data_IF_782941652341
#
_entry.id   IF_782941652341
#
_cell.length_a   1.000
_cell.length_b   1.000
_cell.length_c   1.000
_cell.angle_alpha   90.00
_cell.angle_beta   90.00
_cell.angle_gamma   90.00
#
_symmetry.space_group_name_H-M   'P 1'
#
loop_
_entity.id
_entity.type
_entity.pdbx_description
1 polymer ?
#
# COMPACT_ATOMS: atom_id res chain seq x y z
N UNK A 1 -24.92 -44.13 41.58
CA UNK A 1 -23.25 -43.82 40.53
C UNK A 1 -23.71 -44.00 39.03
N UNK A 2 -23.74 -45.20 38.68
CA UNK A 2 -24.17 -45.49 37.73
C UNK A 2 -24.77 -44.71 36.45
N UNK A 3 -25.83 -44.01 37.14
CA UNK A 3 -26.64 -43.08 35.94
C UNK A 3 -25.72 -41.12 36.34
N UNK A 4 -25.47 -41.13 37.20
CA UNK A 4 -24.06 -40.12 37.07
C UNK A 4 -23.67 -39.91 36.41
N UNK A 5 -23.17 -41.36 36.44
CA UNK A 5 -21.92 -41.15 35.55
C UNK A 5 -22.51 -41.34 33.91
N UNK A 6 -23.28 -41.85 33.50
CA UNK A 6 -24.29 -41.93 32.50
C UNK A 6 -24.50 -40.29 31.85
N UNK A 7 -24.83 -39.50 32.80
CA UNK A 7 -24.86 -38.39 32.31
C UNK A 7 -23.88 -37.14 32.29
N UNK A 8 -23.06 -37.71 32.76
CA UNK A 8 -21.45 -37.12 32.91
C UNK A 8 -21.13 -36.85 31.38
N UNK A 9 -21.14 -38.83 30.55
CA UNK A 9 -20.77 -38.84 29.27
C UNK A 9 -21.48 -37.83 28.06
N UNK A 10 -22.74 -37.46 28.53
CA UNK A 10 -23.93 -37.10 27.32
C UNK A 10 -23.22 -35.47 27.31
N UNK A 11 -22.36 -34.70 28.55
CA UNK A 11 -22.19 -33.27 28.87
C UNK A 11 -20.35 -33.14 28.17
N UNK A 12 -19.69 -34.25 28.12
CA UNK A 12 -18.27 -34.02 26.91
C UNK A 12 -18.47 -34.59 25.92
N UNK A 13 -19.53 -34.33 24.96
CA UNK A 13 -20.12 -34.86 23.51
C UNK A 13 -20.01 -33.10 23.00
N UNK A 14 -20.84 -32.37 23.84
CA UNK A 14 -20.85 -30.77 23.84
C UNK A 14 -19.94 -29.94 23.18
N UNK A 15 -19.10 -30.08 24.30
CA UNK A 15 -17.43 -29.03 23.77
C UNK A 15 -16.63 -29.08 22.51
N UNK A 16 -16.75 -30.23 22.01
CA UNK A 16 -15.81 -30.70 20.82
C UNK A 16 -16.47 -29.69 19.85
N UNK A 17 -17.32 -28.83 19.47
CA UNK A 17 -17.05 -28.56 18.12
C UNK A 17 -15.68 -27.02 18.23
N UNK A 18 -14.37 -27.92 17.72
CA UNK A 18 -13.50 -26.74 17.34
C UNK A 18 -14.33 -25.87 16.14
N UNK A 19 -14.72 -24.70 16.45
CA UNK A 19 -15.12 -23.80 15.21
C UNK A 19 -14.23 -23.32 14.82
N UNK A 20 -13.88 -24.42 13.62
CA UNK A 20 -12.67 -23.89 12.83
C UNK A 20 -13.36 -22.17 12.40
N UNK A 21 -12.44 -21.56 12.45
CA UNK A 21 -12.91 -20.08 12.29
C UNK A 21 -13.19 -19.85 10.75
N UNK A 22 -14.44 -19.68 10.71
CA UNK A 22 -15.15 -19.23 9.33
C UNK A 22 -14.45 -18.02 8.09
N UNK A 23 -13.40 -18.96 7.65
CA UNK A 23 -12.60 -18.01 6.83
C UNK A 23 -13.72 -17.65 5.69
N UNK A 24 -13.53 -16.49 5.78
CA UNK A 24 -14.58 -15.84 4.71
C UNK A 24 -13.48 -15.35 3.25
N UNK A 25 -14.25 -15.31 2.20
CA UNK A 25 -13.32 -15.21 0.89
C UNK A 25 -12.91 -13.88 1.10
N UNK A 26 -11.83 -13.57 0.05
CA UNK A 26 -11.73 -12.38 -0.04
C UNK A 26 -12.94 -11.16 -0.51
N UNK A 27 -13.59 -12.25 -1.15
CA UNK A 27 -14.62 -11.48 -2.35
C UNK A 27 -15.55 -10.46 -0.85
N UNK A 28 -16.08 -11.87 0.38
CA UNK A 28 -17.04 -11.61 1.22
C UNK A 28 -16.33 -10.25 1.88
N UNK A 29 -15.12 -10.37 2.52
CA UNK A 29 -13.94 -9.84 3.39
C UNK A 29 -14.24 -7.96 3.05
N UNK A 30 -14.22 -7.79 0.96
CA UNK A 30 -14.29 -6.60 0.59
C UNK A 30 -15.52 -6.47 0.46
N UNK A 31 -16.95 -6.78 0.43
CA UNK A 31 -18.11 -6.42 0.38
C UNK A 31 -18.55 -5.53 2.24
N UNK A 32 -18.50 -6.85 2.97
CA UNK A 32 -18.32 -6.78 4.58
C UNK A 32 -17.82 -5.30 5.00
N UNK A 33 -16.56 -4.92 4.20
CA UNK A 33 -15.74 -4.05 4.41
C UNK A 33 -16.67 -2.44 3.68
N UNK A 34 -16.44 -2.41 2.65
CA UNK A 34 -17.49 -1.70 2.04
C UNK A 34 -18.80 -1.12 2.69
N UNK A 35 -19.53 -2.22 2.88
CA UNK A 35 -21.02 -1.99 3.61
C UNK A 35 -21.00 -1.52 4.80
N UNK A 36 -19.80 -1.24 5.56
CA UNK A 36 -19.19 -0.78 6.78
C UNK A 36 -19.53 0.31 6.52
N UNK A 37 -18.51 0.67 5.73
CA UNK A 37 -18.56 2.00 5.59
C UNK A 37 -19.66 2.92 5.18
N UNK A 38 -20.35 2.35 4.02
CA UNK A 38 -21.30 3.11 3.28
C UNK A 38 -22.54 3.02 4.61
N UNK A 39 -22.45 2.26 4.74
CA UNK A 39 -23.95 2.82 6.21
C UNK A 39 -23.12 3.63 7.16
N UNK A 40 -21.96 3.30 7.56
CA UNK A 40 -21.26 4.55 8.54
C UNK A 40 -21.21 5.95 8.33
N UNK A 41 -21.23 6.19 6.56
CA UNK A 41 -20.94 7.57 6.55
C UNK A 41 -21.84 7.02 4.95
N UNK A 42 -23.50 7.57 5.22
CA UNK A 42 -24.33 7.01 3.69
C UNK A 42 -24.54 8.56 3.00
N UNK A 43 -24.10 9.38 3.81
CA UNK A 43 -23.88 10.92 2.53
C UNK A 43 -22.49 10.71 1.81
N UNK A 44 -21.67 10.28 2.16
CA UNK A 44 -20.28 10.10 1.27
C UNK A 44 -20.89 9.37 -0.26
N UNK A 45 -20.23 9.67 -1.63
CA UNK A 45 -20.53 9.45 -2.74
C UNK A 45 -19.36 8.49 -2.66
N UNK A 46 -19.50 7.65 -3.74
CA UNK A 46 -18.86 6.30 -3.63
C UNK A 46 -17.67 6.45 -3.99
N UNK A 47 -17.12 7.63 -5.33
CA UNK A 47 -16.17 8.01 -5.95
C UNK A 47 -15.36 8.84 -4.90
N UNK A 48 -15.95 9.58 -3.83
CA UNK A 48 -15.69 10.94 -2.83
C UNK A 48 -14.43 9.75 -1.83
N UNK A 49 -14.70 8.22 -1.66
CA UNK A 49 -13.75 7.80 -0.74
C UNK A 49 -12.54 7.54 -0.91
N UNK A 50 -11.97 7.66 -2.21
CA UNK A 50 -10.48 8.05 -2.60
C UNK A 50 -9.75 8.93 -2.19
N UNK A 51 -10.13 10.36 -1.41
CA UNK A 51 -9.94 11.21 -0.63
C UNK A 51 -9.64 11.05 1.01
N UNK A 52 -10.39 9.68 1.10
CA UNK A 52 -9.54 9.74 2.48
C UNK A 52 -10.72 10.06 3.73
N UNK A 53 -9.44 10.80 4.88
CA UNK A 53 -10.53 11.33 5.74
C UNK A 53 -11.51 13.12 5.11
N UNK A 54 -10.84 13.17 3.52
CA UNK A 54 -11.51 14.20 3.52
C UNK A 54 -12.46 14.20 2.61
N UNK A 55 -13.17 12.74 2.63
CA UNK A 55 -14.44 12.50 2.32
C UNK A 55 -15.59 12.76 3.18
N UNK A 56 -15.17 13.41 4.80
CA UNK A 56 -16.50 13.36 5.86
C UNK A 56 -15.66 13.98 6.39
N UNK A 57 -14.64 14.89 6.60
CA UNK A 57 -14.15 16.33 7.10
C UNK A 57 -14.48 17.41 6.05
N UNK A 58 -15.71 18.50 6.15
CA UNK A 58 -15.61 19.36 5.13
C UNK A 58 -14.22 20.55 4.91
N UNK A 59 -13.82 20.56 6.73
CA UNK A 59 -12.85 21.97 6.66
C UNK A 59 -11.66 21.36 6.50
N UNK A 60 -11.29 19.89 6.76
CA UNK A 60 -10.20 19.15 5.97
C UNK A 60 -10.18 19.46 4.54
N UNK A 61 -10.88 19.28 3.97
CA UNK A 61 -11.38 19.26 2.79
C UNK A 61 -10.67 20.83 2.03
N UNK A 62 -11.09 21.76 2.40
CA UNK A 62 -11.47 23.26 1.97
C UNK A 62 -9.49 23.18 2.26
N UNK A 63 -9.07 23.23 3.56
CA UNK A 63 -7.80 23.29 3.73
C UNK A 63 -6.29 22.21 2.47
N UNK A 64 -6.72 21.23 2.16
CA UNK A 64 -6.71 20.15 0.97
C UNK A 64 -6.70 21.13 -0.12
N UNK A 65 -7.80 21.25 -0.62
CA UNK A 65 -7.94 22.18 -2.14
C UNK A 65 -7.34 23.24 -2.17
N UNK A 66 -7.05 24.00 -0.52
CA UNK A 66 -6.68 25.30 -0.63
C UNK A 66 -4.72 25.27 -0.72
N UNK A 67 -4.48 24.15 -0.77
CA UNK A 67 -2.97 23.53 -0.46
C UNK A 67 -2.83 23.35 -1.59
N UNK A 68 -3.64 22.74 -2.27
CA UNK A 68 -3.47 21.74 -3.66
C UNK A 68 -3.51 22.99 -5.10
N UNK A 69 -3.62 24.31 -4.65
CA UNK A 69 -3.54 25.17 -5.38
C UNK A 69 -2.31 25.43 -5.71
N UNK A 70 -0.82 25.41 -4.48
CA UNK A 70 0.10 25.76 -4.39
C UNK A 70 0.70 24.78 -4.08
N UNK A 71 0.98 23.44 -4.29
CA UNK A 71 1.14 22.42 -3.86
C UNK A 71 3.12 22.43 -3.26
N UNK A 72 3.07 22.35 -1.72
CA UNK A 72 4.57 22.55 -1.03
C UNK A 72 5.21 21.73 -1.67
N UNK A 73 4.92 20.52 -1.55
CA UNK A 73 5.48 19.19 -2.45
C UNK A 73 6.21 19.38 -3.83
N UNK A 74 5.55 20.67 -4.69
CA UNK A 74 5.93 20.30 -6.01
C UNK A 74 7.37 20.47 -6.31
N UNK A 75 8.08 21.16 -5.63
CA UNK A 75 9.26 20.62 -6.15
C UNK A 75 10.43 19.33 -5.30
N UNK A 76 9.84 18.30 -4.43
CA UNK A 76 10.36 17.24 -4.46
C UNK A 76 10.03 16.25 -5.30
N UNK A 77 8.64 16.35 -6.28
CA UNK A 77 8.48 16.23 -7.66
C UNK A 77 9.36 16.23 -8.71
N UNK A 78 9.41 17.63 -8.49
CA UNK A 78 10.81 17.58 -9.62
C UNK A 78 12.08 17.41 -9.23
N UNK A 79 12.33 17.37 -8.52
CA UNK A 79 13.90 16.78 -7.90
C UNK A 79 13.74 15.53 -7.77
N UNK A 80 12.67 14.67 -8.31
CA UNK A 80 12.73 13.17 -8.44
C UNK A 80 12.79 13.04 -9.62
N UNK A 81 12.17 13.52 -10.76
CA UNK A 81 11.76 13.60 -12.28
C UNK A 81 13.05 13.95 -12.63
N UNK A 82 14.18 14.89 -11.93
CA UNK A 82 15.34 15.05 -12.53
C UNK A 82 16.52 13.73 -12.39
N UNK A 83 15.75 13.07 -10.82
CA UNK A 83 16.76 12.41 -10.85
C UNK A 83 16.85 10.75 -11.29
N UNK A 84 15.13 10.88 -11.93
CA UNK A 84 14.96 9.87 -12.87
C UNK A 84 15.47 10.04 -14.19
N UNK A 85 15.53 11.40 -14.55
CA UNK A 85 16.16 11.53 -15.86
C UNK A 85 17.72 11.27 -16.05
N UNK A 86 18.60 12.14 -14.58
CA UNK A 86 19.59 11.99 -14.70
C UNK A 86 20.31 10.77 -15.29
N UNK A 87 21.59 10.31 -16.45
CA UNK A 87 22.18 9.24 -16.28
C UNK A 87 22.99 8.71 -14.99
N UNK A 88 23.45 7.57 -14.86
CA UNK A 88 23.97 6.98 -13.72
C UNK A 88 25.47 6.78 -14.07
N UNK A 89 26.74 6.95 -13.64
CA UNK A 89 28.12 7.26 -14.20
C UNK A 89 28.74 6.49 -14.77
N UNK A 90 28.06 5.62 -15.24
CA UNK A 90 27.66 4.50 -16.41
C UNK A 90 27.10 4.72 -17.54
N UNK A 91 26.79 5.74 -17.64
CA UNK A 91 25.84 6.21 -18.57
C UNK A 91 24.09 5.30 -19.32
N UNK A 92 23.80 4.70 -18.23
CA UNK A 92 22.91 4.15 -17.63
C UNK A 92 21.69 4.98 -17.21
N UNK A 93 20.63 4.39 -16.73
CA UNK A 93 19.61 5.32 -15.88
C UNK A 93 18.63 4.13 -15.36
N UNK A 94 17.41 4.53 -14.59
CA UNK A 94 16.69 3.80 -14.12
C UNK A 94 15.98 3.71 -15.10
N UNK A 95 15.55 3.90 -16.62
CA UNK A 95 14.88 3.79 -17.45
C UNK A 95 15.57 1.85 -17.91
N UNK A 96 16.42 1.64 -17.92
CA UNK A 96 17.94 0.65 -17.86
C UNK A 96 16.90 -0.45 -17.31
N UNK A 97 16.37 -0.07 -15.70
CA UNK A 97 15.63 -1.55 -15.04
C UNK A 97 14.25 -0.90 -15.06
N UNK A 98 13.73 -0.14 -15.38
CA UNK A 98 11.99 0.16 -15.76
C UNK A 98 11.91 0.74 -16.93
N UNK A 99 12.01 -0.24 -18.04
CA UNK A 99 11.82 0.31 -19.13
C UNK A 99 9.93 0.46 -19.45
N UNK A 100 9.02 0.54 -18.25
CA UNK A 100 7.87 1.22 -18.67
C UNK A 100 7.65 2.79 -18.04
N UNK A 101 8.73 2.97 -17.69
CA UNK A 101 8.61 4.36 -17.14
C UNK A 101 8.40 4.42 -15.36
N UNK A 102 8.15 5.67 -15.18
CA UNK A 102 8.30 5.97 -13.59
C UNK A 102 6.62 5.80 -12.93
N UNK A 103 5.97 5.20 -14.39
CA UNK A 103 4.39 4.97 -13.57
C UNK A 103 4.40 3.37 -12.90
N UNK A 104 5.03 2.99 -11.68
CA UNK A 104 5.31 1.90 -11.05
C UNK A 104 4.63 1.44 -9.86
N UNK A 105 3.91 2.73 -9.24
CA UNK A 105 3.09 1.95 -7.71
C UNK A 105 2.09 1.57 -8.39
N UNK A 106 1.72 1.13 -9.15
CA UNK A 106 0.61 -0.30 -9.44
C UNK A 106 1.65 -1.78 -9.26
N UNK A 107 2.48 -1.80 -9.33
CA UNK A 107 3.51 -2.91 -9.62
C UNK A 107 4.04 -3.44 -8.63
N UNK A 108 4.22 -2.42 -7.36
CA UNK A 108 4.53 -2.22 -6.28
C UNK A 108 3.98 -2.24 -4.71
N UNK A 109 3.91 -3.00 -3.55
CA UNK A 109 5.00 -4.11 -3.25
C UNK A 109 4.35 -5.50 -3.96
N UNK A 110 5.44 -6.18 -4.39
CA UNK A 110 5.23 -7.57 -5.05
C UNK A 110 5.56 -8.43 -4.24
N UNK A 111 5.22 -10.04 -4.41
CA UNK A 111 6.13 -10.55 -3.45
C UNK A 111 6.88 -11.43 -4.54
N UNK A 112 8.15 -11.84 -4.86
CA UNK A 112 9.41 -11.78 -5.40
C UNK A 112 9.45 -13.62 -4.46
N UNK A 113 9.39 -14.80 -5.32
CA UNK A 113 9.66 -15.78 -5.05
C UNK A 113 10.54 -16.54 -4.79
N UNK A 114 11.19 -15.82 -5.70
CA UNK A 114 12.92 -16.46 -5.84
C UNK A 114 13.83 -15.88 -4.64
N UNK A 115 13.54 -14.43 -4.01
CA UNK A 115 13.92 -14.03 -2.99
C UNK A 115 13.40 -14.71 -1.93
N UNK A 116 11.64 -15.22 -1.52
CA UNK A 116 11.11 -15.21 -0.56
C UNK A 116 10.81 -13.80 -0.20
N UNK A 117 10.45 -12.60 -0.37
CA UNK A 117 10.81 -11.58 0.05
C UNK A 117 9.75 -10.71 -0.61
N UNK A 118 8.67 -9.73 0.04
CA UNK A 118 8.13 -8.86 -0.78
C UNK A 118 9.06 -7.88 -1.08
N UNK A 119 9.25 -7.27 -2.50
CA UNK A 119 9.92 -6.39 -2.93
C UNK A 119 9.13 -4.92 -2.90
N UNK A 120 9.64 -3.94 -2.27
CA UNK A 120 9.20 -2.88 -2.40
C UNK A 120 9.75 -2.40 -3.24
N UNK A 121 9.37 -0.76 -3.93
CA UNK A 121 9.49 0.22 -4.57
C UNK A 121 10.92 0.41 -4.63
N UNK A 122 11.12 1.15 -3.53
CA UNK A 122 12.10 1.78 -2.65
C UNK A 122 13.93 0.83 -2.93
N UNK A 123 13.51 -0.17 -2.10
CA UNK A 123 14.08 -1.55 -2.51
C UNK A 123 14.66 -1.51 -3.94
N UNK A 124 13.53 -1.91 -4.72
CA UNK A 124 13.69 -2.25 -6.42
C UNK A 124 14.92 -0.81 -6.51
N UNK A 125 14.49 0.56 -6.15
CA UNK A 125 15.00 1.51 -7.11
C UNK A 125 17.07 1.73 -6.69
N UNK A 126 17.25 1.09 -5.06
CA UNK A 126 18.08 0.80 -4.85
C UNK A 126 18.92 -0.21 -5.34
N UNK A 127 18.44 -1.74 -5.20
CA UNK A 127 19.23 -2.96 -5.71
C UNK A 127 19.47 -2.18 -7.81
N UNK A 128 18.64 -1.61 -8.75
CA UNK A 128 18.86 -0.88 -9.49
C UNK A 128 19.97 0.05 -9.42
N UNK A 129 20.14 1.14 -8.54
CA UNK A 129 21.63 2.08 -8.56
C UNK A 129 22.92 0.87 -7.79
N UNK A 130 22.53 0.29 -7.04
CA UNK A 130 23.50 -1.00 -6.61
C UNK A 130 24.22 -1.69 -7.85
N UNK A 131 23.34 -2.28 -8.58
CA UNK A 131 23.64 -3.06 -9.97
C UNK A 131 24.38 -2.25 -11.06
N UNK A 132 24.25 -1.07 -10.73
CA UNK A 132 25.14 0.00 -11.83
C UNK A 132 26.07 0.68 -10.98
N UNK A 133 26.66 0.68 -10.19
CA UNK A 133 27.57 0.90 -9.30
C UNK A 133 27.33 2.56 -8.58
N UNK A 134 25.98 2.81 -8.66
CA UNK A 134 25.30 3.87 -7.74
C UNK A 134 25.63 3.67 -6.20
N UNK A 135 25.42 4.80 -5.74
CA UNK A 135 25.31 4.78 -3.97
C UNK A 135 23.66 4.74 -3.79
N UNK A 136 22.98 3.18 -3.16
CA UNK A 136 21.98 3.74 -2.26
C UNK A 136 21.37 4.78 -1.76
N UNK A 137 20.47 4.75 -2.13
CA UNK A 137 19.88 6.28 -1.27
C UNK A 137 19.60 5.80 -0.14
N UNK A 138 19.71 6.49 1.44
CA UNK A 138 19.26 6.52 2.50
C UNK A 138 17.75 6.27 2.26
N UNK A 139 16.75 5.06 3.20
CA UNK A 139 15.39 5.36 3.23
C UNK A 139 14.94 6.81 3.95
N UNK A 140 13.55 6.66 3.31
CA UNK A 140 12.96 7.47 4.97
C UNK A 140 12.68 8.98 4.41
N UNK A 141 13.88 9.63 3.71
CA UNK A 141 13.92 11.07 4.02
C UNK A 141 14.86 11.44 2.86
N UNK A 142 14.62 12.45 2.03
CA UNK A 142 15.46 13.02 1.19
C UNK A 142 15.67 11.93 -0.37
N UNK A 143 16.93 11.98 -1.01
CA UNK A 143 16.64 11.67 -2.18
C UNK A 143 16.01 10.55 -2.50
N UNK A 144 15.58 9.71 -1.62
CA UNK A 144 14.58 8.44 -1.72
C UNK A 144 13.37 8.83 -2.00
N UNK A 145 12.68 10.04 -1.12
CA UNK A 145 11.90 10.23 -1.13
C UNK A 145 10.99 11.15 -2.55
N UNK A 146 11.78 12.10 -2.72
CA UNK A 146 12.16 12.68 -4.00
C UNK A 146 11.68 11.98 -5.37
N UNK A 147 12.48 11.10 -5.19
CA UNK A 147 12.10 10.26 -6.33
C UNK A 147 10.68 9.18 -6.55
N UNK A 148 10.53 9.08 -5.32
CA UNK A 148 9.50 8.25 -5.42
C UNK A 148 8.33 8.93 -5.22
N UNK A 149 8.43 10.23 -4.28
CA UNK A 149 7.11 11.25 -5.20
C UNK A 149 7.22 11.63 -6.46
N UNK A 150 7.75 11.43 -7.11
CA UNK A 150 7.54 11.71 -8.71
C UNK A 150 6.92 10.23 -9.44
N UNK A 151 7.22 9.06 -8.70
CA UNK A 151 7.06 7.74 -9.44
C UNK A 151 5.25 7.75 -8.96
N UNK A 152 5.01 8.11 -7.73
CA UNK A 152 3.58 8.31 -7.42
C UNK A 152 2.82 9.19 -7.79
N UNK A 153 3.30 10.49 -8.43
CA UNK A 153 2.91 11.89 -9.57
C UNK A 153 2.55 10.74 -10.83
N UNK A 154 3.62 9.93 -11.47
CA UNK A 154 3.51 9.36 -12.54
C UNK A 154 2.63 8.44 -12.67
N UNK A 155 2.03 7.81 -11.42
CA UNK A 155 1.38 6.24 -11.74
C UNK A 155 -0.37 6.33 -11.20
#
# INVERSE_FOLDING_TARGET
MKQLFRQLTLMVLTCGIITAAQATTPEEDLKAFQNFYKKRFPNVEYTDYVNGAYAIDPVGRENWEAIEEFPPYEPFIDEGQAMWEKPFANGKGFKDCFPDGPALGSKYPSWDKEKGMVMTLPLALNNCLEANGEKPLKYKKGPINDILSYIAFES
#
